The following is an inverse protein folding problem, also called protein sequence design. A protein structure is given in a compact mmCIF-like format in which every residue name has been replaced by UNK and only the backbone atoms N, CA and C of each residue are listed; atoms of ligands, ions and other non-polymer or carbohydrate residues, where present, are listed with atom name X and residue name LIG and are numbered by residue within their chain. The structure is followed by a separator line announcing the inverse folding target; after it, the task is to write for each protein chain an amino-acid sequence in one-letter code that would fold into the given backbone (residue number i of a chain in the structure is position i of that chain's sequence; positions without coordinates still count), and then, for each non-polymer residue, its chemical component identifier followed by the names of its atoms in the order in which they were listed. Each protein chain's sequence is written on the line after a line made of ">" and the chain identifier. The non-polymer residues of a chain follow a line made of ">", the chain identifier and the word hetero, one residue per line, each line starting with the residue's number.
data_IF_611282583314
#
_entry.id   IF_611282583314
#
_cell.length_a   1.000
_cell.length_b   1.000
_cell.length_c   1.000
_cell.angle_alpha   90.00
_cell.angle_beta   90.00
_cell.angle_gamma   90.00
#
_symmetry.space_group_name_H-M   'P 1'
#
loop_
_entity.id
_entity.type
_entity.pdbx_description
1 polymer ?
#
# COMPACT_ATOMS: atom_id res chain seq x y z
N UNK A 1 -18.80 8.93 -2.39
CA UNK A 1 -19.08 6.91 -2.35
C UNK A 1 -17.19 6.48 -1.47
N UNK A 2 -17.36 5.50 -0.89
CA UNK A 2 -15.80 5.18 -0.30
C UNK A 2 -15.02 3.96 -1.41
N UNK A 3 -13.91 3.97 -1.51
CA UNK A 3 -13.26 3.65 -2.65
C UNK A 3 -13.01 2.03 -1.79
N UNK A 4 -12.78 0.74 -2.73
CA UNK A 4 -12.09 -0.30 -2.44
C UNK A 4 -11.69 -0.09 -1.26
N UNK A 5 -10.30 0.49 -0.96
CA UNK A 5 -9.52 0.40 -0.19
C UNK A 5 -10.12 0.45 1.04
N UNK A 6 -10.75 1.73 0.94
CA UNK A 6 -11.70 2.42 2.58
C UNK A 6 -12.73 1.06 2.58
N UNK A 7 -12.84 0.66 1.99
CA UNK A 7 -13.65 -0.23 2.69
C UNK A 7 -13.41 -1.65 2.92
N UNK A 8 -12.08 -1.88 2.55
CA UNK A 8 -10.67 -3.11 3.14
C UNK A 8 -10.22 -2.46 4.57
N UNK A 9 -10.23 -1.48 4.35
CA UNK A 9 -9.13 -0.55 6.17
C UNK A 9 -10.54 -0.77 7.02
N UNK A 10 -11.50 -0.37 6.32
CA UNK A 10 -13.03 -0.64 7.38
C UNK A 10 -13.06 -2.03 7.56
N UNK A 11 -12.96 -2.85 6.99
CA UNK A 11 -13.29 -4.65 7.67
C UNK A 11 -14.53 -4.98 7.05
N UNK A 12 -15.11 -4.03 5.88
CA UNK A 12 -15.86 -4.33 5.19
C UNK A 12 -15.75 -5.37 3.56
N UNK A 13 -14.52 -5.52 3.21
CA UNK A 13 -14.43 -6.18 2.02
C UNK A 13 -13.19 -7.11 2.85
N UNK A 14 -12.88 -8.27 2.31
CA UNK A 14 -11.69 -9.03 2.65
C UNK A 14 -10.48 -8.58 2.25
N UNK A 15 -9.42 -8.65 3.11
CA UNK A 15 -8.12 -7.87 3.03
C UNK A 15 -7.06 -9.03 3.45
N UNK A 16 -5.74 -9.15 3.40
CA UNK A 16 -4.41 -9.87 3.69
C UNK A 16 -3.61 -9.08 4.34
N UNK A 17 -4.03 -8.49 5.58
CA UNK A 17 -2.96 -7.39 5.91
C UNK A 17 -1.70 -7.89 6.54
N UNK A 18 -0.61 -7.45 6.18
CA UNK A 18 1.04 -7.52 6.51
C UNK A 18 1.01 -6.22 7.91
N UNK A 19 0.87 -5.03 7.88
CA UNK A 19 1.42 -4.12 8.18
C UNK A 19 -0.09 -3.21 9.14
N UNK A 20 0.22 -2.63 9.86
CA UNK A 20 -0.95 -1.64 9.96
C UNK A 20 -0.67 -0.71 11.04
N UNK A 21 -0.82 0.85 11.10
CA UNK A 21 -0.85 1.64 12.24
C UNK A 21 -2.19 3.06 12.00
N UNK A 22 -1.66 4.29 12.27
CA UNK A 22 -2.80 4.99 12.63
C UNK A 22 -2.52 5.71 11.24
N UNK A 23 -1.68 5.59 10.31
CA UNK A 23 -1.75 6.33 8.80
C UNK A 23 -2.17 5.60 8.10
N UNK A 24 -1.37 4.42 7.80
CA UNK A 24 -1.25 3.71 6.25
C UNK A 24 -1.81 2.16 7.21
N UNK A 25 -1.83 1.59 6.29
CA UNK A 25 -2.04 -0.13 6.30
C UNK A 25 -1.27 -0.60 4.84
N UNK A 26 -0.80 -2.13 5.11
CA UNK A 26 0.00 -2.61 3.93
C UNK A 26 -1.06 -4.43 3.96
N UNK A 27 -1.52 -4.28 2.57
CA UNK A 27 -2.11 -5.64 2.45
C UNK A 27 -2.17 -6.40 1.08
N UNK A 28 -2.01 -7.72 0.57
CA UNK A 28 -1.71 -8.11 -0.48
C UNK A 28 -2.44 -7.81 -1.33
N UNK A 29 -2.25 -7.73 -2.37
CA UNK A 29 -2.93 -7.02 -3.74
C UNK A 29 -3.60 -8.68 -4.12
N UNK A 30 -4.66 -8.25 -4.96
CA UNK A 30 -5.68 -9.96 -6.02
C UNK A 30 -5.11 -10.26 -6.83
N UNK A 31 -4.10 -9.03 -7.24
CA UNK A 31 -3.44 -9.43 -8.99
C UNK A 31 -2.46 -9.08 -8.90
N UNK A 32 -1.55 -10.05 -8.49
CA UNK A 32 0.00 -9.75 -8.61
C UNK A 32 0.65 -9.67 -9.36
N UNK A 33 1.27 -9.24 -9.77
CA UNK A 33 2.54 -8.81 -10.94
C UNK A 33 3.68 -10.14 -10.45
N UNK A 34 4.28 -9.98 -9.37
CA UNK A 34 5.14 -11.45 -9.00
C UNK A 34 4.70 -11.39 -7.27
N UNK A 35 5.48 -12.12 -7.31
CA UNK A 35 4.99 -13.25 -5.60
C UNK A 35 5.44 -12.29 -4.46
N UNK A 36 4.98 -11.86 -3.57
CA UNK A 36 5.07 -10.83 -2.84
C UNK A 36 4.41 -9.67 -2.61
N UNK A 37 3.81 -8.96 -4.11
CA UNK A 37 3.53 -7.61 -4.69
C UNK A 37 2.23 -7.71 -3.17
N UNK A 38 1.95 -6.51 -2.97
CA UNK A 38 1.54 -5.76 -1.78
C UNK A 38 1.18 -4.25 -2.55
N UNK A 39 0.28 -3.61 -1.23
CA UNK A 39 0.51 -2.67 -1.74
C UNK A 39 0.23 -1.67 -0.30
N UNK A 40 0.84 -0.63 -0.14
CA UNK A 40 0.91 0.45 1.24
C UNK A 40 0.13 1.42 0.51
N UNK A 41 -0.99 1.59 1.77
CA UNK A 41 -2.29 2.25 1.63
C UNK A 41 -2.48 3.58 2.98
N UNK A 42 -2.48 4.96 2.84
CA UNK A 42 -3.11 5.43 3.60
C UNK A 42 -3.91 5.18 3.85
N UNK A 43 -4.57 5.32 4.96
CA UNK A 43 -5.99 5.30 5.92
C UNK A 43 -6.50 6.55 4.86
N UNK A 44 -6.11 7.31 4.95
CA UNK A 44 -7.16 8.86 3.90
C UNK A 44 -7.31 8.62 2.46
N UNK A 45 -9.03 8.41 2.31
CA UNK A 45 -8.70 8.26 0.41
C UNK A 45 -8.47 9.90 -0.31
N UNK A 46 -7.37 9.78 -0.95
CA UNK A 46 -6.84 10.85 -1.38
C UNK A 46 -6.60 10.13 -2.76
N UNK A 47 -7.21 10.29 -4.18
CA UNK A 47 -6.53 9.81 -5.37
C UNK A 47 -5.14 9.97 -5.43
N UNK A 48 -4.62 10.85 -5.31
CA UNK A 48 -3.57 11.56 -6.22
C UNK A 48 -2.04 11.48 -4.77
N UNK A 49 -1.35 11.11 -5.24
CA UNK A 49 -0.36 11.23 -4.09
C UNK A 49 0.43 12.24 -4.18
N UNK A 50 -0.09 13.65 -5.35
CA UNK A 50 0.54 14.81 -5.21
C UNK A 50 -0.05 15.28 -4.18
N UNK A 51 -1.44 15.20 -3.66
CA UNK A 51 -2.11 15.82 -2.91
C UNK A 51 -2.39 15.60 -1.46
N UNK A 52 -1.33 14.41 -1.15
CA UNK A 52 -1.61 14.00 0.14
C UNK A 52 -0.75 14.66 0.71
N UNK A 53 -1.13 14.97 2.15
CA UNK A 53 -0.19 16.18 2.98
C UNK A 53 1.55 15.23 3.06
N UNK A 54 2.19 16.40 3.04
CA UNK A 54 3.94 15.71 3.20
C UNK A 54 4.36 14.53 4.10
N UNK A 55 3.78 14.70 5.66
CA UNK A 55 4.04 14.37 6.84
C UNK A 55 2.95 12.49 6.48
N UNK A 56 1.90 12.59 5.72
CA UNK A 56 1.28 10.85 5.51
C UNK A 56 2.32 10.43 4.17
N UNK A 57 2.55 11.47 3.29
CA UNK A 57 3.41 10.32 2.39
C UNK A 57 5.27 10.19 2.38
N UNK A 58 5.63 10.67 3.39
CA UNK A 58 6.21 10.82 4.09
C UNK A 58 6.56 9.14 4.76
N UNK A 59 5.57 9.01 5.87
CA UNK A 59 5.16 8.21 6.36
C UNK A 59 5.20 6.56 5.48
N UNK A 60 4.13 6.57 4.61
CA UNK A 60 3.88 5.86 3.54
C UNK A 60 5.20 5.42 2.90
N UNK A 61 6.16 6.40 2.52
CA UNK A 61 7.22 6.01 1.86
C UNK A 61 8.10 5.22 3.05
N UNK A 62 8.40 5.33 4.10
CA UNK A 62 9.00 4.91 5.23
C UNK A 62 8.65 3.38 5.24
N UNK A 63 7.05 3.24 5.43
CA UNK A 63 6.79 1.96 5.81
C UNK A 63 6.94 1.23 4.94
N UNK A 64 6.80 1.77 3.28
CA UNK A 64 7.07 0.80 1.71
C UNK A 64 8.90 0.19 2.00
N UNK A 65 9.60 0.99 2.40
CA UNK A 65 11.01 0.84 2.66
C UNK A 65 11.53 -0.17 3.82
N UNK A 66 10.16 -0.03 5.09
CA UNK A 66 10.60 -0.93 5.58
C UNK A 66 10.27 -2.23 5.29
N UNK A 67 9.07 -2.14 4.71
CA UNK A 67 8.65 -3.52 4.14
C UNK A 67 9.77 -4.46 3.31
N UNK A 68 10.20 -3.40 1.97
CA UNK A 68 10.92 -3.97 0.96
C UNK A 68 12.00 -4.42 1.60
N UNK A 69 12.24 -4.17 2.81
CA UNK A 69 13.95 -4.86 3.87
C UNK A 69 13.07 -6.24 4.04
N UNK A 70 11.73 -6.24 4.66
CA UNK A 70 11.82 -7.72 4.92
C UNK A 70 11.68 -8.57 3.18
N UNK A 71 10.98 -7.73 2.49
CA UNK A 71 10.82 -8.81 1.51
C UNK A 71 11.89 -9.27 0.58
N UNK A 72 13.39 -8.28 0.33
CA UNK A 72 14.09 -9.01 0.27
C UNK A 72 14.77 -10.06 0.87
N UNK A 73 14.85 -9.81 1.95
CA UNK A 73 15.06 -11.27 3.02
C UNK A 73 14.24 -12.36 2.97
N UNK A 74 13.10 -12.44 3.02
CA UNK A 74 12.31 -13.61 3.08
C UNK A 74 12.22 -13.77 1.92
N UNK A 75 11.60 -13.68 0.75
CA UNK A 75 11.86 -13.70 -0.62
C UNK A 75 12.78 -13.88 -1.31
N UNK A 76 14.16 -13.77 -1.19
CA UNK A 76 15.41 -13.79 -1.66
C UNK A 76 15.59 -13.10 -2.84
N UNK A 77 14.92 -11.75 -3.06
CA UNK A 77 15.25 -11.21 -4.32
C UNK A 77 16.00 -10.11 -4.37
N UNK A 78 16.87 -9.98 -5.28
CA UNK A 78 17.87 -8.59 -5.66
C UNK A 78 17.33 -7.71 -5.62
N UNK A 79 16.09 -7.06 -5.83
CA UNK A 79 15.41 -5.68 -5.82
C UNK A 79 14.33 -5.58 -5.19
N UNK A 80 13.60 -4.68 -5.11
CA UNK A 80 12.25 -4.60 -4.44
C UNK A 80 11.78 -3.26 -6.10
N UNK A 81 11.18 -3.19 -6.01
CA UNK A 81 10.41 -1.73 -7.16
C UNK A 81 9.60 -1.70 -5.93
N UNK A 82 8.98 -0.09 -6.28
CA UNK A 82 8.07 0.92 -5.95
C UNK A 82 7.19 1.71 -6.97
N UNK A 83 5.91 0.91 -6.94
CA UNK A 83 4.95 2.30 -8.03
C UNK A 83 4.08 2.74 -7.43
N UNK A 84 3.57 3.79 -7.69
CA UNK A 84 2.40 4.83 -7.50
C UNK A 84 1.78 4.77 -9.27
N UNK A 85 0.53 3.78 -9.34
CA UNK A 85 -0.08 3.84 -10.60
C UNK A 85 -1.13 3.22 -10.10
N UNK A 86 -2.01 3.29 -11.14
CA UNK A 86 -3.35 2.54 -11.14
C UNK A 86 -4.79 3.60 -11.12
N UNK A 87 -5.54 3.37 -12.16
CA UNK A 87 -6.57 4.40 -12.55
C UNK A 87 -7.64 3.78 -11.58
N UNK A 88 -7.74 2.27 -11.38
CA UNK A 88 -9.04 1.43 -11.32
C UNK A 88 -9.16 2.04 -10.40
N UNK A 89 -9.01 2.25 -8.96
CA UNK A 89 -9.09 2.98 -7.57
C UNK A 89 -8.63 4.43 -6.69
N UNK A 90 -9.46 5.39 -6.49
CA UNK A 90 -9.23 6.40 -6.81
C UNK A 90 -9.07 6.43 -5.65
N UNK A 91 -7.73 5.81 -4.86
CA UNK A 91 -7.10 5.63 -3.42
C UNK A 91 -6.00 5.66 -3.48
N UNK A 92 -4.79 6.59 -3.17
CA UNK A 92 -3.27 6.50 -3.52
C UNK A 92 -3.17 5.02 -2.91
N UNK A 93 -1.97 4.45 -3.59
CA UNK A 93 -1.45 3.07 -3.00
C UNK A 93 -0.04 3.28 -3.80
N UNK A 94 0.93 2.66 -3.12
CA UNK A 94 2.18 1.91 -3.55
C UNK A 94 2.50 1.17 -3.57
N UNK A 95 2.05 0.59 -4.67
CA UNK A 95 2.83 -1.04 -5.12
C UNK A 95 4.44 -1.69 -4.83
#
# INVERSE_FOLDING_TARGET
>A
MASIFTRIIAGELPGTFVYTDDVCVAFMTINPISRGHLLVVPRVEIDQWTDLPDDISQHCFAVAKQIAKAQKQVLHCDRVELIIAGFEVPHCHLH
#
